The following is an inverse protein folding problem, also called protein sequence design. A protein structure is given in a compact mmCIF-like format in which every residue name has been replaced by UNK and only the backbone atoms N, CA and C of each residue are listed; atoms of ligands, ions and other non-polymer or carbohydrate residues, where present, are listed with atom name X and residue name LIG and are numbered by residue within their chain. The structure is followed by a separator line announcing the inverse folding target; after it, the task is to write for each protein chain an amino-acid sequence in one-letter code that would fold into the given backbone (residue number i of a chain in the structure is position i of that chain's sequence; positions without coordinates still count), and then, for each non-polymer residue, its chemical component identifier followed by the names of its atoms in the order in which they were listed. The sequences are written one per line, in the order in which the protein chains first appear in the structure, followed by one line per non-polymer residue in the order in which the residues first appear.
data_IF_805476029911
#
_entry.id   IF_805476029911
#
_cell.length_a   1.000
_cell.length_b   1.000
_cell.length_c   1.000
_cell.angle_alpha   90.00
_cell.angle_beta   90.00
_cell.angle_gamma   90.00
#
_symmetry.space_group_name_H-M   'P 1'
#
loop_
_entity.id
_entity.type
_entity.pdbx_description
1 polymer ?
#
# COMPACT_ATOMS: atom_id res chain seq x y z
N UNK A 1 -7.26 -30.30 7.54
CA UNK A 1 -7.30 -29.16 8.55
C UNK A 1 -7.10 -27.86 8.06
N UNK A 2 -8.39 -27.26 8.64
CA UNK A 2 -8.47 -25.70 8.02
C UNK A 2 -7.31 -24.76 8.64
N UNK A 3 -6.55 -24.38 8.26
CA UNK A 3 -5.46 -23.21 8.62
C UNK A 3 -6.29 -22.40 9.44
N UNK A 4 -5.89 -21.34 10.51
CA UNK A 4 -6.96 -20.08 11.09
C UNK A 4 -6.86 -19.23 9.76
N UNK A 5 -7.30 -18.64 9.71
CA UNK A 5 -7.40 -17.18 8.73
C UNK A 5 -6.84 -16.00 9.39
N UNK A 6 -5.37 -16.25 10.00
CA UNK A 6 -4.73 -15.67 10.41
C UNK A 6 -4.82 -14.05 9.32
N UNK A 7 -5.60 -12.82 9.82
CA UNK A 7 -5.72 -12.03 9.17
C UNK A 7 -3.67 -11.02 8.88
N UNK A 8 -3.70 -11.35 7.35
CA UNK A 8 -2.38 -10.75 7.26
C UNK A 8 -2.42 -8.79 7.63
N UNK A 9 -1.55 -8.26 7.85
CA UNK A 9 -2.04 -7.06 7.91
C UNK A 9 0.20 -6.69 7.54
N UNK A 10 0.47 -5.21 6.87
CA UNK A 10 1.50 -5.08 6.31
C UNK A 10 1.97 -4.15 7.35
N UNK A 11 0.96 -3.53 8.23
CA UNK A 11 0.91 -2.61 9.71
C UNK A 11 0.92 -3.07 10.71
N UNK A 12 1.26 -4.25 10.72
CA UNK A 12 1.18 -5.10 12.03
C UNK A 12 2.47 -6.18 11.78
N UNK A 13 3.81 -5.95 11.52
CA UNK A 13 4.74 -6.74 11.51
C UNK A 13 4.82 -8.50 12.47
N UNK A 14 3.81 -8.33 13.93
CA UNK A 14 3.54 -9.98 14.33
C UNK A 14 2.48 -11.05 13.20
N UNK A 15 1.64 -10.08 12.60
CA UNK A 15 1.03 -10.75 11.91
C UNK A 15 1.38 -11.19 10.23
N UNK A 16 2.90 -10.67 9.94
CA UNK A 16 3.60 -10.70 8.59
C UNK A 16 4.40 -12.08 9.29
N UNK A 17 4.91 -12.29 9.98
CA UNK A 17 5.96 -13.39 10.28
C UNK A 17 5.65 -14.36 10.01
N UNK A 18 4.38 -15.23 10.22
CA UNK A 18 4.14 -16.76 9.59
C UNK A 18 3.90 -16.09 7.95
N UNK A 19 3.51 -15.16 7.36
CA UNK A 19 2.75 -14.79 5.91
C UNK A 19 3.94 -15.64 5.06
N UNK A 20 5.25 -14.53 5.85
CA UNK A 20 6.42 -13.86 4.80
C UNK A 20 7.61 -15.97 5.13
N UNK A 21 7.39 -16.47 6.03
CA UNK A 21 7.74 -17.50 6.18
C UNK A 21 6.78 -18.67 5.51
N UNK A 22 5.21 -18.85 5.16
CA UNK A 22 4.99 -19.69 4.06
C UNK A 22 5.15 -19.29 2.79
N UNK A 23 5.88 -17.91 2.82
CA UNK A 23 6.16 -17.45 1.18
C UNK A 23 7.38 -17.72 0.49
N UNK A 24 8.73 -17.80 1.69
CA UNK A 24 9.73 -18.69 1.53
C UNK A 24 10.94 -17.78 2.36
N UNK A 25 10.62 -16.65 2.83
CA UNK A 25 10.74 -15.89 3.72
C UNK A 25 11.03 -16.21 4.89
N UNK A 26 12.46 -16.99 5.69
CA UNK A 26 12.18 -17.90 7.00
C UNK A 26 11.85 -16.82 8.22
N UNK A 27 10.90 -17.08 9.11
CA UNK A 27 10.86 -16.49 9.88
C UNK A 27 12.09 -15.88 11.01
N UNK A 28 13.00 -17.12 11.20
CA UNK A 28 14.31 -16.59 11.60
C UNK A 28 15.35 -15.56 10.96
N UNK A 29 15.57 -15.36 9.10
CA UNK A 29 15.72 -14.39 8.68
C UNK A 29 15.34 -12.65 9.04
N UNK A 30 13.71 -12.92 9.03
CA UNK A 30 12.75 -11.76 9.31
C UNK A 30 12.89 -11.48 10.65
N UNK A 31 12.93 -12.18 11.34
CA UNK A 31 13.23 -11.85 13.09
C UNK A 31 14.74 -11.23 12.95
N UNK A 32 15.65 -11.89 12.50
CA UNK A 32 17.04 -11.19 12.41
C UNK A 32 16.76 -9.55 11.80
N UNK A 33 16.55 -9.80 10.91
CA UNK A 33 16.17 -8.16 9.72
C UNK A 33 15.14 -7.22 11.05
N UNK A 34 14.58 -7.62 11.86
CA UNK A 34 13.52 -6.63 12.19
C UNK A 34 14.10 -6.71 13.91
N UNK A 35 15.48 -7.08 14.61
CA UNK A 35 15.81 -7.01 15.60
C UNK A 35 15.45 -7.65 16.39
N UNK A 36 14.47 -9.09 16.40
CA UNK A 36 13.89 -9.99 17.11
C UNK A 36 12.25 -9.53 17.08
N UNK A 37 12.21 -10.45 18.64
CA UNK A 37 10.24 -10.87 18.43
C UNK A 37 9.56 -9.30 19.00
N UNK A 38 10.59 -8.82 20.27
CA UNK A 38 10.32 -7.94 20.88
C UNK A 38 10.33 -6.55 20.06
N UNK A 39 10.79 -6.19 18.73
CA UNK A 39 11.05 -5.30 18.19
C UNK A 39 9.99 -4.99 17.45
N UNK A 40 8.91 -6.12 17.18
CA UNK A 40 7.86 -6.30 15.99
C UNK A 40 6.48 -5.40 16.39
N UNK A 41 6.29 -5.54 17.29
CA UNK A 41 5.08 -4.67 19.05
C UNK A 41 5.95 -2.99 18.61
N UNK A 42 7.29 -2.59 18.85
CA UNK A 42 7.51 -1.37 18.66
C UNK A 42 7.87 -0.89 17.59
N UNK A 43 7.93 -1.45 16.19
CA UNK A 43 8.03 -1.20 15.09
C UNK A 43 6.76 -1.35 14.04
N UNK A 44 5.56 -1.58 14.42
CA UNK A 44 3.90 -1.79 13.91
C UNK A 44 3.38 -0.85 14.15
N UNK A 45 2.78 0.15 12.97
CA UNK A 45 2.29 1.32 13.20
C UNK A 45 0.41 1.19 13.50
N UNK A 46 0.08 -0.27 12.94
CA UNK A 46 -1.10 -0.23 13.66
C UNK A 46 -1.31 -0.33 14.73
N UNK A 47 -0.19 -1.45 15.62
CA UNK A 47 0.01 -1.31 16.99
C UNK A 47 0.50 0.39 17.88
N UNK A 48 1.42 1.11 17.37
CA UNK A 48 1.62 1.91 18.00
C UNK A 48 1.20 3.15 17.81
N UNK A 49 -0.05 3.42 16.87
CA UNK A 49 -0.89 4.49 16.79
C UNK A 49 -2.13 4.08 17.83
N UNK A 50 -2.53 3.00 18.45
CA UNK A 50 -3.38 2.76 19.51
C UNK A 50 -2.87 2.75 20.83
N UNK A 51 -1.53 2.93 21.06
CA UNK A 51 -1.11 3.70 22.57
C UNK A 51 -1.13 4.84 23.01
N UNK A 52 -1.80 4.94 24.26
CA UNK A 52 -2.02 5.84 24.85
C UNK A 52 -1.00 6.99 24.84
N UNK A 53 0.27 6.59 24.77
CA UNK A 53 1.62 7.36 24.48
C UNK A 53 1.65 8.31 23.51
N UNK A 54 0.70 7.46 22.65
CA UNK A 54 1.00 8.25 21.30
C UNK A 54 -0.05 8.93 21.12
N UNK A 55 -1.25 9.14 21.21
CA UNK A 55 -2.00 10.27 21.69
C UNK A 55 -2.15 11.21 20.79
N UNK A 56 -0.83 12.19 21.57
CA UNK A 56 -0.64 13.39 21.22
C UNK A 56 0.07 13.64 19.84
N UNK A 57 0.44 12.62 19.30
CA UNK A 57 1.15 12.32 18.12
C UNK A 57 0.26 12.41 17.47
N UNK A 58 -0.82 11.64 17.76
CA UNK A 58 -1.60 11.21 16.06
C UNK A 58 -2.57 12.04 16.09
N UNK A 59 -2.55 13.23 16.86
CA UNK A 59 -3.25 14.78 16.28
C UNK A 59 -2.24 15.30 15.34
N UNK A 60 -1.16 14.95 15.50
CA UNK A 60 0.12 16.25 14.48
C UNK A 60 -0.24 14.85 13.26
N UNK A 61 -0.82 14.28 12.89
CA UNK A 61 -0.47 12.87 11.90
C UNK A 61 -1.16 13.81 10.46
N UNK A 62 -0.14 13.50 9.54
CA UNK A 62 -0.90 14.61 8.26
C UNK A 62 -2.35 13.83 7.85
N UNK A 63 -2.99 13.91 6.69
CA UNK A 63 -4.05 13.31 6.17
C UNK A 63 -3.30 12.15 5.64
N UNK A 64 -3.54 10.87 6.10
CA UNK A 64 -3.22 10.13 5.08
C UNK A 64 -4.17 9.28 4.14
N UNK A 65 -3.12 9.25 3.48
CA UNK A 65 -4.16 8.38 2.21
C UNK A 65 -3.51 6.83 1.70
N UNK A 66 -3.62 5.94 1.56
CA UNK A 66 -3.69 4.71 1.39
C UNK A 66 -3.85 3.97 -0.62
N UNK A 67 -3.30 3.98 -1.02
CA UNK A 67 -3.72 3.32 -2.00
C UNK A 67 -3.32 1.46 -2.53
N UNK A 68 -4.17 1.01 -2.98
CA UNK A 68 -3.83 -0.15 -3.08
C UNK A 68 -4.41 -1.13 -4.13
N UNK A 69 -3.75 -2.49 -4.56
CA UNK A 69 -4.96 -3.37 -5.76
C UNK A 69 -5.32 -4.11 -4.76
N UNK A 70 -6.44 -4.36 -5.55
CA UNK A 70 -7.39 -5.42 -4.93
C UNK A 70 -6.90 -7.05 -5.70
N UNK A 71 -5.77 -7.07 -6.63
CA UNK A 71 -5.50 -8.53 -6.60
C UNK A 71 -4.20 -8.82 -6.23
N UNK A 72 -3.63 -7.69 -5.17
CA UNK A 72 -2.36 -7.97 -4.14
C UNK A 72 -2.09 -9.51 -3.14
N UNK A 73 -1.33 -10.16 -4.54
CA UNK A 73 -1.43 -11.73 -3.63
C UNK A 73 0.02 -11.63 -2.47
N UNK A 74 0.98 -10.93 -2.64
CA UNK A 74 1.82 -10.33 -2.13
C UNK A 74 1.65 -9.79 -0.79
N UNK A 75 0.62 -9.21 -0.61
CA UNK A 75 -0.13 -8.67 0.78
C UNK A 75 -1.64 -8.42 0.15
N UNK A 76 -2.83 -8.57 1.61
CA UNK A 76 -3.88 -8.51 0.87
C UNK A 76 -4.07 -7.04 1.38
N UNK A 77 -4.88 -6.90 0.49
CA UNK A 77 -5.75 -5.00 0.90
C UNK A 77 -6.32 -5.23 2.19
N UNK A 78 -6.71 -6.19 2.59
CA UNK A 78 -7.90 -5.94 4.01
C UNK A 78 -6.40 -5.29 4.94
N UNK A 79 -5.18 -5.66 4.83
CA UNK A 79 -4.72 -4.64 5.43
C UNK A 79 -4.46 -3.38 6.05
N UNK A 80 -4.61 -2.70 4.35
CA UNK A 80 -4.84 -1.13 4.39
C UNK A 80 -6.13 -0.56 4.90
N UNK A 81 -7.35 -1.40 4.39
CA UNK A 81 -8.69 -1.54 5.31
C UNK A 81 -8.79 -1.57 7.03
N UNK A 82 -8.01 -2.57 7.50
CA UNK A 82 -7.55 -2.36 8.57
C UNK A 82 -6.52 -1.19 9.40
N UNK A 83 -5.98 -1.23 8.87
CA UNK A 83 -4.90 0.13 9.34
C UNK A 83 -5.76 1.25 9.06
N UNK A 84 -6.19 1.69 8.22
CA UNK A 84 -6.95 3.07 7.99
C UNK A 84 -8.23 3.01 8.89
N UNK A 85 -9.08 1.75 9.10
CA UNK A 85 -10.26 1.96 10.04
C UNK A 85 -9.25 1.92 11.71
N UNK A 86 -8.43 1.62 11.73
CA UNK A 86 -7.44 2.30 12.91
C UNK A 86 -7.08 3.36 13.18
N UNK A 87 -6.52 4.02 12.04
CA UNK A 87 -5.99 5.82 12.14
C UNK A 87 -7.30 6.20 12.30
N UNK A 88 -8.55 5.61 11.73
CA UNK A 88 -9.95 6.71 11.85
C UNK A 88 -10.10 6.56 13.10
N UNK A 89 -9.98 5.36 13.45
CA UNK A 89 -10.83 5.29 15.40
C UNK A 89 -9.86 5.69 16.14
N UNK A 90 -8.90 5.93 16.47
CA UNK A 90 -7.85 7.27 17.21
C UNK A 90 -7.98 8.46 16.80
N UNK A 91 -9.02 8.68 15.48
CA UNK A 91 -8.91 9.95 15.37
C UNK A 91 -8.06 10.69 14.57
N UNK A 92 -7.31 10.43 13.56
CA UNK A 92 -6.49 10.78 12.61
C UNK A 92 -7.69 10.71 11.44
N UNK A 93 -6.88 11.59 10.15
CA UNK A 93 -7.68 11.74 9.13
C UNK A 93 -7.38 10.84 7.67
N UNK A 94 -7.60 9.02 7.57
CA UNK A 94 -6.68 8.71 7.32
C UNK A 94 -8.01 7.72 5.86
N UNK A 95 -8.01 7.95 4.58
CA UNK A 95 -8.57 6.95 3.52
C UNK A 95 -7.75 5.84 2.55
N UNK A 96 -8.96 5.31 2.26
CA UNK A 96 -8.32 3.81 1.58
C UNK A 96 -8.59 4.12 0.03
N UNK A 97 -8.03 4.36 -1.26
CA UNK A 97 -8.39 4.02 -2.43
C UNK A 97 -7.51 2.87 -3.13
N UNK A 98 -8.87 2.05 -3.26
CA UNK A 98 -9.16 0.51 -3.80
C UNK A 98 -8.70 0.56 -5.39
N UNK A 99 -8.21 0.07 -6.28
CA UNK A 99 -7.92 -0.08 -7.50
C UNK A 99 -8.05 -1.61 -7.86
N UNK A 100 -9.00 -1.74 -8.39
CA UNK A 100 -9.74 -3.26 -8.76
C UNK A 100 -8.62 -4.04 -9.61
N UNK A 101 -8.25 -5.18 -9.58
CA UNK A 101 -7.79 -6.24 -10.21
C UNK A 101 -6.03 -5.62 -10.45
N UNK A 102 -5.69 -4.78 -9.86
CA UNK A 102 -4.24 -4.18 -9.29
C UNK A 102 -3.30 -5.29 -9.19
N UNK A 103 -2.45 -5.37 -8.82
CA UNK A 103 -1.56 -6.63 -8.08
C UNK A 103 -0.32 -5.51 -7.11
N UNK A 104 0.30 -5.89 -6.44
CA UNK A 104 0.96 -4.98 -5.67
C UNK A 104 2.05 -4.15 -6.31
N UNK A 105 2.71 -4.55 -7.63
CA UNK A 105 3.17 -3.33 -8.30
C UNK A 105 2.91 -2.39 -9.20
N UNK A 106 1.23 -2.88 -9.86
CA UNK A 106 0.93 -2.46 -11.42
C UNK A 106 0.74 -1.28 -10.99
N UNK A 107 0.44 -0.36 -9.73
CA UNK A 107 0.05 0.99 -9.71
C UNK A 107 1.48 1.92 -9.96
N UNK A 108 2.68 1.09 -9.43
CA UNK A 108 3.85 2.00 -9.23
C UNK A 108 5.20 1.74 -10.50
N UNK A 109 4.85 0.65 -11.23
CA UNK A 109 5.44 -0.07 -12.58
C UNK A 109 4.96 -0.24 -13.34
N UNK A 110 3.70 -1.43 -13.46
CA UNK A 110 3.59 -1.53 -14.70
C UNK A 110 2.35 -0.58 -15.30
N UNK A 111 1.63 0.32 -14.53
CA UNK A 111 0.82 1.46 -15.16
C UNK A 111 1.42 2.58 -15.56
N UNK A 112 2.77 2.87 -14.57
CA UNK A 112 3.68 4.18 -15.85
C UNK A 112 4.15 3.76 -16.55
N UNK A 113 4.88 2.08 -16.74
CA UNK A 113 5.53 1.85 -17.92
C UNK A 113 4.65 1.71 -18.94
N UNK A 114 3.45 1.05 -19.18
CA UNK A 114 2.18 1.09 -20.14
C UNK A 114 2.07 2.29 -20.71
N UNK A 115 1.98 3.33 -20.38
CA UNK A 115 1.74 4.72 -20.64
C UNK A 115 0.20 4.76 -21.22
N UNK A 116 -0.45 5.52 -21.48
CA UNK A 116 -1.56 5.97 -21.94
C UNK A 116 -2.13 6.83 -20.43
N UNK A 117 -3.54 5.92 -19.70
CA UNK A 117 -4.00 6.34 -18.53
C UNK A 117 -2.90 5.79 -17.82
N UNK A 118 -3.08 6.78 -16.22
CA UNK A 118 -2.49 6.38 -15.18
C UNK A 118 -3.02 6.46 -13.69
N UNK A 119 -4.40 5.84 -13.44
CA UNK A 119 -5.19 5.91 -12.55
C UNK A 119 -4.47 6.94 -11.18
N UNK A 120 -3.16 6.14 -10.50
CA UNK A 120 -2.89 6.73 -9.39
C UNK A 120 -2.17 8.10 -9.49
N UNK A 121 -1.65 8.15 -10.95
CA UNK A 121 -1.04 9.56 -11.56
C UNK A 121 -1.82 10.80 -11.40
N UNK A 122 -2.75 9.95 -12.38
CA UNK A 122 -4.08 11.07 -12.25
C UNK A 122 -4.91 11.33 -11.42
N UNK A 123 -5.07 10.31 -10.11
CA UNK A 123 -6.03 10.72 -9.20
C UNK A 123 -4.72 11.58 -8.54
N UNK A 124 -3.49 11.55 -8.09
CA UNK A 124 -2.29 12.81 -7.40
C UNK A 124 -2.06 13.59 -7.89
N UNK A 125 -1.84 13.96 -9.61
CA UNK A 125 -2.42 14.99 -9.76
C UNK A 125 -3.40 16.02 -10.11
N UNK A 126 -5.00 15.59 -9.75
CA UNK A 126 -5.96 16.20 -9.30
C UNK A 126 -5.78 17.03 -8.10
N UNK A 127 -5.56 15.82 -7.43
CA UNK A 127 -5.54 16.36 -5.62
C UNK A 127 -4.33 17.32 -5.35
N UNK A 128 -3.33 17.01 -5.40
CA UNK A 128 -2.10 18.46 -5.32
C UNK A 128 -2.63 19.53 -6.44
N UNK A 129 -3.22 20.14 -7.58
CA UNK A 129 -3.43 20.80 -7.89
C UNK A 129 -5.07 21.31 -8.19
N UNK A 130 -6.11 20.44 -7.14
CA UNK A 130 -7.42 20.70 -6.65
C UNK A 130 -7.73 22.16 -6.29
N UNK A 131 -6.49 23.02 -5.90
CA UNK A 131 -7.16 24.53 -5.72
C UNK A 131 -6.39 25.47 -7.09
N UNK A 132 -6.25 24.85 -7.70
CA UNK A 132 -5.16 25.44 -9.00
C UNK A 132 -5.94 25.37 -10.50
N UNK A 133 -6.86 26.09 -10.85
CA UNK A 133 -7.53 25.96 -11.98
C UNK A 133 -6.96 26.11 -13.31
N UNK A 134 -5.50 26.51 -13.21
CA UNK A 134 -4.62 26.62 -14.32
C UNK A 134 -3.41 25.57 -14.15
N UNK A 135 -3.47 25.07 -13.49
CA UNK A 135 -2.48 23.97 -13.64
C UNK A 135 -3.40 22.57 -14.06
N UNK A 136 -4.63 23.00 -13.29
CA UNK A 136 -5.70 21.26 -13.85
C UNK A 136 -5.97 21.61 -15.39
N UNK A 137 -6.33 22.59 -15.83
CA UNK A 137 -6.51 22.90 -17.01
C UNK A 137 -5.00 22.31 -18.20
N UNK A 138 -4.35 22.57 -17.09
CA UNK A 138 -2.87 22.22 -18.24
C UNK A 138 -2.58 20.67 -18.25
N UNK A 139 -2.82 19.95 -17.32
CA UNK A 139 -2.58 18.44 -17.16
C UNK A 139 -3.82 18.05 -17.84
N UNK A 140 -5.47 18.59 -18.05
CA UNK A 140 -6.23 18.33 -19.18
C UNK A 140 -5.80 18.25 -20.66
N UNK A 141 -5.15 19.52 -20.60
CA UNK A 141 -4.42 19.58 -21.81
C UNK A 141 -3.16 19.10 -22.36
N UNK A 142 -2.91 17.90 -21.21
CA UNK A 142 -1.35 17.22 -21.60
C UNK A 142 -1.39 16.14 -22.32
N UNK A 143 -0.53 15.69 -23.12
CA UNK A 143 -0.85 15.00 -24.29
C UNK A 143 -0.36 13.22 -23.68
N UNK A 144 -0.85 12.36 -24.04
CA UNK A 144 -0.97 11.03 -23.33
C UNK A 144 0.67 10.71 -23.41
N UNK A 145 0.23 10.15 -21.80
CA UNK A 145 1.65 9.06 -21.43
C UNK A 145 2.58 8.31 -22.30
N UNK A 146 3.66 8.60 -22.68
CA UNK A 146 4.22 7.19 -23.55
C UNK A 146 4.28 6.53 -22.97
N UNK A 147 3.94 5.24 -23.82
CA UNK A 147 3.97 3.77 -23.46
C UNK A 147 6.15 3.61 -23.37
N UNK A 148 6.20 2.81 -22.32
CA UNK A 148 7.56 2.57 -22.50
C UNK A 148 8.27 1.25 -22.58
N UNK A 149 7.23 0.24 -22.45
CA UNK A 149 7.48 -1.43 -22.32
C UNK A 149 5.64 -1.90 -23.06
N UNK A 150 6.38 -2.57 -23.97
CA UNK A 150 4.83 -3.04 -24.52
C UNK A 150 4.43 -4.44 -23.45
N UNK A 151 2.91 -4.36 -24.30
CA UNK A 151 2.04 -4.72 -22.99
C UNK A 151 2.46 -6.65 -22.64
N UNK A 152 2.72 -6.86 -23.39
CA UNK A 152 3.65 -8.36 -23.35
C UNK A 152 4.21 -8.94 -22.52
N UNK A 153 5.01 -7.68 -22.35
CA UNK A 153 6.32 -7.64 -21.08
C UNK A 153 5.88 -7.58 -19.71
N UNK A 154 4.92 -6.31 -19.93
CA UNK A 154 4.02 -6.09 -18.53
C UNK A 154 2.94 -7.40 -18.34
N UNK A 155 2.52 -7.76 -19.15
CA UNK A 155 1.32 -9.40 -18.62
C UNK A 155 2.39 -9.87 -18.08
N UNK A 156 3.59 -10.48 -18.89
CA UNK A 156 4.68 -11.62 -18.25
C UNK A 156 4.98 -10.61 -16.92
N UNK A 157 5.37 -10.04 -16.86
CA UNK A 157 6.01 -9.48 -15.41
C UNK A 157 5.31 -9.20 -14.13
N UNK A 158 4.10 -9.33 -14.33
CA UNK A 158 2.80 -9.76 -13.60
C UNK A 158 2.41 -10.76 -13.17
N UNK A 159 3.03 -11.73 -14.05
CA UNK A 159 2.50 -13.06 -13.63
C UNK A 159 3.68 -13.84 -13.32
N UNK A 160 5.17 -12.81 -12.99
CA UNK A 160 6.16 -13.99 -12.63
C UNK A 160 6.92 -13.12 -11.73
N UNK A 161 6.86 -12.03 -11.23
CA UNK A 161 6.71 -11.21 -10.14
C UNK A 161 6.16 -11.70 -8.98
N UNK A 162 7.00 -11.77 -8.52
CA UNK A 162 6.48 -12.25 -6.80
C UNK A 162 5.68 -11.34 -6.05
N UNK A 163 5.55 -10.49 -6.37
CA UNK A 163 4.78 -9.18 -6.05
C UNK A 163 3.86 -8.55 -7.21
#
# INVERSE_FOLDING_TARGET
MTVPNNHIDRYNLLKLVDHFHRRGLYSSIFLSIMEGEKALEQFSPEILVQNESSSGAVSLLPRMILFHGTSDYSIPSDSSKTFVDTLQRVGAQAELILYAGKTHTDLFLQDPLRGGQDELFDYLVAFIHSDDKEALARDAAAPPRRRFVPEILLKLAGQVSPF
#
